data_IF_005303734093
#
_entry.id   IF_005303734093
#
_cell.length_a   1.000
_cell.length_b   1.000
_cell.length_c   1.000
_cell.angle_alpha   90.00
_cell.angle_beta   90.00
_cell.angle_gamma   90.00
#
_symmetry.space_group_name_H-M   'P 1'
#
loop_
_entity.id
_entity.type
_entity.pdbx_description
1 polymer ?
#
# COMPACT_ATOMS: atom_id res chain seq x y z
N UNK A 1 -6.61 21.54 8.38
CA UNK A 1 -6.67 22.93 7.09
C UNK A 1 -6.31 21.22 5.88
N UNK A 2 -6.42 21.61 5.14
CA UNK A 2 -6.44 20.59 3.46
C UNK A 2 -4.80 20.55 2.80
N UNK A 3 -3.70 19.70 3.90
CA UNK A 3 -2.11 19.63 3.04
C UNK A 3 -2.40 19.00 1.41
N UNK A 4 -2.48 19.56 0.53
CA UNK A 4 -3.06 19.55 -0.90
C UNK A 4 -1.33 19.57 -1.28
N UNK A 5 -0.97 18.37 -1.40
CA UNK A 5 1.00 18.40 -1.57
C UNK A 5 0.77 19.15 -3.04
N UNK A 6 0.88 20.17 -3.38
CA UNK A 6 1.65 20.37 -5.01
C UNK A 6 3.23 19.78 -5.42
N UNK A 7 3.05 19.38 -6.21
CA UNK A 7 4.14 19.34 -7.58
C UNK A 7 4.92 17.54 -7.48
N UNK A 8 3.52 17.03 -8.17
CA UNK A 8 4.31 16.13 -9.32
C UNK A 8 3.80 17.01 -11.14
N UNK A 9 5.37 16.85 -11.09
CA UNK A 9 4.97 17.67 -12.71
C UNK A 9 3.78 17.30 -13.78
N UNK A 10 3.01 18.14 -13.87
CA UNK A 10 2.27 18.13 -15.08
C UNK A 10 2.52 16.77 -16.11
N UNK A 11 2.40 15.24 -15.78
CA UNK A 11 3.03 15.01 -16.75
C UNK A 11 1.84 14.18 -17.84
N UNK A 12 2.40 14.90 -19.14
CA UNK A 12 1.14 14.68 -19.90
C UNK A 12 -0.19 14.31 -19.56
N UNK A 13 -0.99 14.79 -19.02
CA UNK A 13 -2.45 14.11 -18.59
C UNK A 13 -3.36 13.22 -19.90
N UNK A 14 -2.44 12.60 -21.01
CA UNK A 14 -3.07 11.68 -21.62
C UNK A 14 -2.40 10.94 -22.43
N UNK A 15 -0.73 10.74 -22.66
CA UNK A 15 0.21 10.40 -23.58
C UNK A 15 0.12 8.99 -23.00
N UNK A 16 0.21 8.19 -21.70
CA UNK A 16 0.02 7.08 -21.55
C UNK A 16 -1.36 5.80 -21.80
N UNK A 17 -2.77 7.03 -21.73
CA UNK A 17 -3.16 5.86 -22.98
C UNK A 17 -3.51 5.80 -24.17
N UNK A 18 -2.73 6.69 -24.86
CA UNK A 18 -2.40 5.74 -26.19
C UNK A 18 -1.18 4.71 -26.31
N UNK A 19 -0.91 4.12 -25.40
CA UNK A 19 -0.09 2.92 -25.24
C UNK A 19 -1.16 2.20 -24.57
N UNK A 20 -2.32 2.12 -24.72
CA UNK A 20 -3.57 1.26 -24.51
C UNK A 20 -4.17 1.00 -25.60
N UNK A 21 -4.89 -0.31 -25.69
CA UNK A 21 -5.48 -0.85 -26.58
C UNK A 21 -7.41 0.28 -26.71
N UNK A 22 -7.76 0.43 -25.48
CA UNK A 22 -8.84 1.06 -25.41
C UNK A 22 -8.38 2.26 -24.46
N UNK A 23 -9.20 3.32 -23.73
CA UNK A 23 -9.26 4.11 -22.39
C UNK A 23 -10.32 3.26 -21.96
N UNK A 24 -9.46 2.88 -20.83
CA UNK A 24 -10.62 2.54 -19.54
C UNK A 24 -10.97 3.82 -18.32
N UNK A 25 -10.66 4.68 -18.88
CA UNK A 25 -11.37 5.82 -17.88
C UNK A 25 -13.02 6.01 -17.76
N UNK A 26 -13.76 5.97 -18.83
CA UNK A 26 -15.07 6.28 -19.06
C UNK A 26 -15.37 4.60 -17.86
N UNK A 27 -14.87 3.93 -17.94
CA UNK A 27 -15.14 2.36 -17.37
C UNK A 27 -14.90 2.69 -15.66
N UNK A 28 -14.00 3.38 -15.40
CA UNK A 28 -13.45 3.45 -14.31
C UNK A 28 -14.13 4.78 -13.31
N UNK A 29 -14.97 5.62 -14.43
CA UNK A 29 -15.35 6.53 -14.12
C UNK A 29 -17.51 6.68 -14.02
N UNK A 30 -17.34 5.53 -14.21
CA UNK A 30 -18.81 4.93 -14.00
C UNK A 30 -18.98 5.25 -13.09
N UNK A 31 -20.34 4.82 -12.47
CA UNK A 31 -20.92 5.40 -11.37
C UNK A 31 -20.72 3.69 -10.33
N UNK A 32 -21.06 2.32 -11.23
CA UNK A 32 -20.98 1.37 -10.48
C UNK A 32 -20.05 0.65 -9.91
N UNK A 33 -18.68 1.28 -9.32
CA UNK A 33 -18.30 1.33 -8.28
C UNK A 33 -17.09 2.57 -8.01
N UNK A 34 -18.25 3.58 -6.60
CA UNK A 34 -18.10 4.68 -6.45
C UNK A 34 -16.73 5.24 -5.51
N UNK A 35 -16.14 3.94 -5.31
CA UNK A 35 -14.99 4.31 -4.57
C UNK A 35 -13.67 4.02 -5.89
N UNK A 36 -13.42 3.78 -6.69
CA UNK A 36 -13.15 3.46 -7.82
C UNK A 36 -12.93 4.72 -8.60
N UNK A 37 -14.33 5.43 -8.98
CA UNK A 37 -14.57 6.66 -9.43
C UNK A 37 -14.16 7.65 -8.87
N UNK A 38 -14.06 8.15 -7.33
CA UNK A 38 -13.79 8.94 -6.69
C UNK A 38 -12.41 8.78 -7.10
N UNK A 39 -11.34 7.68 -6.68
CA UNK A 39 -9.90 7.51 -6.83
C UNK A 39 -9.90 7.89 -8.45
N UNK A 40 -10.10 7.72 -9.47
CA UNK A 40 -9.95 8.04 -10.75
C UNK A 40 -10.04 9.49 -11.00
N UNK A 41 -10.96 10.24 -10.08
CA UNK A 41 -11.48 11.49 -10.31
C UNK A 41 -9.99 12.58 -10.01
N UNK A 42 -9.76 12.17 -9.07
CA UNK A 42 -8.40 12.34 -7.98
C UNK A 42 -6.82 12.20 -8.64
N UNK A 43 -6.90 10.92 -8.78
CA UNK A 43 -5.42 10.38 -9.46
C UNK A 43 -5.50 10.23 -11.35
N UNK A 44 -6.49 10.64 -12.04
CA UNK A 44 -5.89 10.23 -12.79
C UNK A 44 -6.54 11.35 -13.56
N UNK A 45 -7.54 12.13 -13.53
CA UNK A 45 -7.92 13.61 -13.60
C UNK A 45 -7.27 14.79 -13.21
N UNK A 46 -6.99 14.49 -11.80
CA UNK A 46 -5.84 15.33 -10.94
C UNK A 46 -6.97 16.30 -10.60
N UNK A 47 -8.33 15.96 -10.29
CA UNK A 47 -9.51 17.01 -9.69
C UNK A 47 -8.98 16.99 -8.28
N UNK A 48 -9.26 18.08 -7.62
CA UNK A 48 -8.94 18.67 -5.92
C UNK A 48 -10.20 18.12 -5.33
N UNK A 49 -9.55 18.14 -4.21
CA UNK A 49 -10.80 16.89 -3.79
C UNK A 49 -11.88 17.58 -2.92
N UNK A 50 -12.38 19.39 -3.31
CA UNK A 50 -13.07 20.05 -3.43
C UNK A 50 -14.22 19.98 -4.52
N UNK A 51 -13.43 19.55 -5.56
CA UNK A 51 -14.19 19.41 -6.62
C UNK A 51 -15.61 18.38 -6.60
N UNK A 52 -17.14 19.44 -6.86
CA UNK A 52 -18.09 18.56 -6.78
C UNK A 52 -18.61 17.20 -6.74
N UNK A 53 -18.13 16.93 -8.28
CA UNK A 53 -17.79 15.53 -8.44
C UNK A 53 -16.73 14.23 -7.57
N UNK A 54 -15.89 14.54 -7.25
CA UNK A 54 -15.26 13.90 -5.95
C UNK A 54 -15.43 13.89 -4.98
N UNK A 55 -16.10 15.18 -4.19
CA UNK A 55 -17.00 15.30 -3.09
C UNK A 55 -18.19 14.12 -2.87
N UNK A 56 -18.99 13.85 -4.39
CA UNK A 56 -20.05 13.32 -4.32
C UNK A 56 -19.95 11.59 -4.15
N UNK A 57 -18.67 11.44 -5.19
CA UNK A 57 -18.14 10.23 -5.24
C UNK A 57 -17.84 9.60 -4.55
N UNK A 58 -17.11 10.44 -3.20
CA UNK A 58 -16.27 10.21 -2.12
C UNK A 58 -17.84 9.75 -1.03
N UNK A 59 -18.47 10.89 -1.53
CA UNK A 59 -19.89 10.29 -0.56
C UNK A 59 -20.23 9.50 -0.51
N UNK A 60 -20.53 8.60 -1.83
CA UNK A 60 -21.38 7.83 -2.42
C UNK A 60 -20.57 6.71 -2.02
N UNK A 61 -18.89 6.29 -2.13
CA UNK A 61 -17.92 5.28 -1.72
C UNK A 61 -18.02 5.31 -0.41
N UNK A 62 -18.31 6.06 0.16
CA UNK A 62 -18.47 5.56 1.96
C UNK A 62 -19.54 4.66 2.08
N UNK A 63 -20.96 5.21 1.64
CA UNK A 63 -22.08 4.35 1.62
C UNK A 63 -22.27 2.99 0.58
N UNK A 64 -21.11 2.61 0.17
CA UNK A 64 -21.11 1.50 -0.83
C UNK A 64 -20.05 0.80 -0.56
N UNK A 65 -20.32 -0.80 -0.35
CA UNK A 65 -19.22 -1.71 -0.32
C UNK A 65 -18.16 -1.47 -1.19
N UNK A 66 -17.16 -2.13 -0.62
CA UNK A 66 -16.54 -2.68 0.84
C UNK A 66 -16.51 -1.75 1.57
N UNK A 67 -16.55 -0.10 1.87
CA UNK A 67 -16.52 0.69 2.46
C UNK A 67 -17.47 0.63 3.84
N UNK A 68 -18.60 0.52 3.37
CA UNK A 68 -20.08 0.22 4.15
C UNK A 68 -19.86 -0.89 4.74
N UNK A 69 -19.63 -1.89 4.40
CA UNK A 69 -19.76 -3.20 5.34
C UNK A 69 -18.35 -3.43 5.91
N UNK A 70 -16.98 -2.91 5.94
CA UNK A 70 -15.97 -2.85 6.84
C UNK A 70 -16.17 -1.74 7.80
N UNK A 71 -17.01 -0.29 7.67
CA UNK A 71 -17.11 -0.01 8.65
C UNK A 71 -18.76 -0.36 9.36
N UNK A 72 -19.62 -0.99 9.22
CA UNK A 72 -20.51 -1.47 9.70
C UNK A 72 -19.99 -2.54 10.65
N UNK A 73 -18.57 -3.54 10.43
CA UNK A 73 -18.57 -4.65 11.28
C UNK A 73 -17.34 -4.12 12.37
N UNK A 74 -17.59 -2.36 12.58
CA UNK A 74 -16.63 -2.35 13.46
C UNK A 74 -16.98 -1.85 14.60
N UNK A 75 -16.54 -2.46 15.62
CA UNK A 75 -16.59 -2.09 17.20
C UNK A 75 -16.69 -0.91 17.75
N UNK A 76 -17.69 -0.04 18.49
CA UNK A 76 -17.41 1.15 19.02
C UNK A 76 -16.42 1.41 19.14
N UNK A 77 -15.26 0.51 20.01
CA UNK A 77 -13.72 1.02 20.35
C UNK A 77 -13.08 1.03 19.41
N UNK A 78 -13.61 0.84 18.41
CA UNK A 78 -12.67 1.56 16.66
C UNK A 78 -11.88 -0.17 15.94
N UNK A 79 -11.99 -1.50 16.94
CA UNK A 79 -11.16 -2.56 16.42
C UNK A 79 -12.01 -3.05 15.34
N UNK A 80 -11.47 -4.29 14.85
CA UNK A 80 -12.51 -5.47 14.20
C UNK A 80 -12.28 -7.11 14.48
N UNK A 81 -13.05 -7.41 14.76
CA UNK A 81 -12.82 -8.94 15.22
C UNK A 81 -12.56 -9.04 16.66
N UNK A 82 -11.88 -8.94 16.88
CA UNK A 82 -11.30 -8.75 18.30
C UNK A 82 -10.51 -7.64 18.93
N UNK A 83 -10.35 -7.49 20.47
CA UNK A 83 -9.38 -6.80 20.78
C UNK A 83 -8.03 -7.29 20.47
N UNK A 84 -6.94 -6.22 21.19
CA UNK A 84 -5.50 -6.20 21.15
C UNK A 84 -5.41 -5.59 19.80
N UNK A 85 -3.49 -6.48 19.43
CA UNK A 85 -3.01 -5.46 18.03
C UNK A 85 -3.24 -5.89 16.61
N UNK A 86 -4.40 -6.60 16.18
CA UNK A 86 -4.99 -6.54 15.26
C UNK A 86 -4.48 -6.98 13.78
N UNK A 87 -3.20 -7.96 14.12
CA UNK A 87 -2.92 -8.58 13.26
C UNK A 87 -3.63 -9.99 12.68
N UNK A 88 -4.11 -10.45 14.24
CA UNK A 88 -4.90 -11.90 14.03
C UNK A 88 -6.70 -11.23 13.97
N UNK A 89 -7.65 -12.23 13.32
CA UNK A 89 -7.39 -12.93 12.51
C UNK A 89 -7.50 -13.16 11.09
N UNK A 90 -5.81 -12.54 11.07
CA UNK A 90 -5.37 -12.01 8.67
C UNK A 90 -6.26 -10.70 8.74
N UNK A 91 -7.18 -11.10 7.71
CA UNK A 91 -7.65 -10.10 6.72
C UNK A 91 -9.36 -9.66 7.39
N UNK A 92 -9.66 -9.84 8.73
CA UNK A 92 -10.70 -9.45 8.92
C UNK A 92 -10.51 -8.82 10.35
N UNK A 93 -9.18 -8.90 11.16
CA UNK A 93 -8.61 -8.20 12.19
C UNK A 93 -8.43 -6.92 11.66
N UNK A 94 -8.07 -6.15 13.02
CA UNK A 94 -8.02 -4.43 12.66
C UNK A 94 -7.01 -3.74 11.75
N UNK A 95 -5.57 -3.97 11.47
CA UNK A 95 -4.47 -3.62 11.07
C UNK A 95 -4.81 -4.20 9.57
N UNK A 96 -5.56 -4.89 9.36
CA UNK A 96 -6.10 -4.95 7.76
C UNK A 96 -7.05 -4.14 6.87
N UNK A 97 -8.01 -3.95 8.18
CA UNK A 97 -9.56 -3.23 7.90
C UNK A 97 -9.10 -1.80 7.30
N UNK A 98 -8.13 -1.27 8.30
CA UNK A 98 -7.42 0.30 8.49
C UNK A 98 -6.82 0.06 6.55
N UNK A 99 -6.10 -0.74 6.56
CA UNK A 99 -5.12 -1.02 5.39
C UNK A 99 -5.97 -1.34 3.72
N UNK A 100 -6.87 -1.75 4.21
CA UNK A 100 -7.79 -1.46 3.04
C UNK A 100 -9.04 -0.57 3.10
N UNK A 101 -8.90 0.17 4.10
CA UNK A 101 -9.86 1.25 3.87
C UNK A 101 -9.29 2.35 3.32
N UNK A 102 -8.02 3.14 3.42
CA UNK A 102 -6.79 3.60 2.82
C UNK A 102 -6.70 3.26 1.31
N UNK A 103 -6.84 1.92 1.03
CA UNK A 103 -6.73 1.74 -0.52
C UNK A 103 -7.81 2.04 -0.89
N UNK A 104 -9.09 2.01 -0.62
CA UNK A 104 -10.59 2.09 -1.06
C UNK A 104 -11.02 3.60 -0.67
N UNK A 105 -10.10 4.70 -0.42
CA UNK A 105 -10.42 5.87 -0.19
C UNK A 105 -11.20 6.44 0.30
N UNK A 106 -11.05 5.85 1.70
CA UNK A 106 -12.25 6.26 2.98
C UNK A 106 -11.49 7.50 3.27
N UNK A 107 -13.02 8.30 3.45
CA UNK A 107 -12.65 9.36 4.49
C UNK A 107 -12.35 9.45 5.52
N UNK A 108 -11.03 10.19 5.53
CA UNK A 108 -10.61 10.70 6.97
C UNK A 108 -10.99 11.55 8.04
N UNK A 109 -12.06 11.92 7.42
CA UNK A 109 -13.19 13.04 8.08
C UNK A 109 -14.18 12.10 8.80
N UNK A 110 -14.15 10.59 8.44
CA UNK A 110 -15.79 9.72 9.04
C UNK A 110 -14.72 9.75 10.48
N UNK A 111 -15.65 9.79 11.61
CA UNK A 111 -14.89 9.43 12.83
C UNK A 111 -15.31 7.78 13.37
N UNK A 112 -15.33 7.13 12.70
CA UNK A 112 -15.25 5.64 12.52
C UNK A 112 -13.29 5.56 12.20
N UNK A 113 -13.00 6.27 11.14
CA UNK A 113 -11.99 6.14 10.58
C UNK A 113 -10.90 6.48 11.77
N UNK A 114 -11.22 7.41 11.97
CA UNK A 114 -10.27 8.39 13.55
C UNK A 114 -10.13 7.18 14.75
N UNK A 115 -11.13 7.08 14.64
CA UNK A 115 -11.36 6.01 16.31
C UNK A 115 -10.43 4.82 15.78
N UNK A 116 -10.14 3.98 14.27
CA UNK A 116 -9.60 3.11 14.08
C UNK A 116 -8.17 3.05 13.84
N UNK A 117 -7.63 4.40 13.43
CA UNK A 117 -6.59 4.91 13.65
C UNK A 117 -5.69 5.12 15.04
N UNK A 118 -6.61 5.40 15.86
CA UNK A 118 -6.46 5.79 17.16
C UNK A 118 -5.75 4.50 18.27
N UNK A 119 -7.03 3.53 17.93
CA UNK A 119 -6.73 2.30 18.61
C UNK A 119 -5.59 1.72 17.62
N UNK A 120 -5.56 1.68 16.76
CA UNK A 120 -4.43 0.91 15.78
C UNK A 120 -2.93 1.81 16.55
N UNK A 121 -2.73 2.77 16.96
CA UNK A 121 -1.71 3.57 16.98
C UNK A 121 -1.33 3.33 18.57
N UNK A 122 -2.68 3.01 19.56
CA UNK A 122 -2.44 2.58 20.85
C UNK A 122 -1.89 1.01 20.83
N UNK A 123 -2.37 0.28 20.32
CA UNK A 123 -2.39 -0.94 20.36
C UNK A 123 -1.78 -1.84 19.82
N UNK A 124 -1.17 -1.36 18.38
CA UNK A 124 -0.17 -2.54 17.60
C UNK A 124 1.02 -1.36 17.08
N UNK A 125 1.70 -0.62 18.15
CA UNK A 125 3.15 -0.37 18.28
C UNK A 125 3.81 -1.13 19.48
N UNK A 126 4.73 -1.68 19.24
CA UNK A 126 5.69 -2.09 20.22
C UNK A 126 6.47 -0.97 20.45
N UNK A 127 7.78 -1.00 21.41
CA UNK A 127 8.15 -0.08 22.54
C UNK A 127 9.79 -0.10 21.29
N UNK A 128 9.87 -0.34 20.61
CA UNK A 128 10.84 -0.18 19.57
C UNK A 128 10.31 0.76 18.69
N UNK A 129 9.03 1.18 19.01
CA UNK A 129 8.10 2.45 17.62
C UNK A 129 7.71 1.92 16.58
N UNK A 130 7.53 0.81 15.91
CA UNK A 130 7.24 0.47 14.49
C UNK A 130 5.71 -0.51 15.09
N UNK A 131 5.39 -1.24 14.14
CA UNK A 131 4.02 -2.06 14.08
C UNK A 131 4.32 -3.36 13.90
N UNK A 132 3.86 -4.37 15.42
CA UNK A 132 3.76 -5.87 15.28
C UNK A 132 2.94 -5.98 15.15
N UNK A 133 3.18 -7.73 14.41
CA UNK A 133 2.99 -8.42 13.51
C UNK A 133 1.95 -9.21 14.75
N UNK A 134 1.58 -8.96 15.46
CA UNK A 134 1.19 -9.95 16.96
C UNK A 134 -0.50 -10.01 16.81
N UNK A 135 -0.70 -11.44 17.22
CA UNK A 135 -2.01 -11.75 17.16
C UNK A 135 -2.58 -12.02 18.78
N UNK A 136 -1.83 -11.65 19.67
CA UNK A 136 -1.96 -12.09 21.21
C UNK A 136 -2.74 -11.01 21.52
N UNK A 137 -3.77 -11.27 22.63
CA UNK A 137 -5.31 -10.99 23.02
C UNK A 137 -4.76 -9.88 24.19
N UNK A 138 -4.64 -8.07 24.37
CA UNK A 138 -4.22 -7.62 25.89
C UNK A 138 -2.51 -7.40 25.78
N UNK A 139 -2.18 -7.29 24.91
CA UNK A 139 -0.55 -7.61 24.84
C UNK A 139 -0.10 -6.37 24.36
N UNK A 140 0.73 -5.68 24.45
CA UNK A 140 1.55 -4.91 23.50
C UNK A 140 2.44 -5.77 22.76
N UNK A 141 2.43 -5.46 20.86
CA UNK A 141 3.45 -6.52 20.39
C UNK A 141 4.85 -6.25 21.20
N UNK A 142 5.99 -7.60 21.06
CA UNK A 142 7.16 -7.34 21.36
C UNK A 142 7.82 -6.65 20.08
N UNK A 143 8.83 -6.36 20.57
CA UNK A 143 9.86 -5.92 19.59
C UNK A 143 10.56 -6.91 18.28
N UNK A 144 10.04 -7.70 19.03
CA UNK A 144 10.73 -9.55 17.64
C UNK A 144 9.85 -9.57 16.91
N UNK A 145 8.05 -8.53 17.03
CA UNK A 145 6.84 -9.05 16.13
C UNK A 145 6.95 -7.85 15.01
N UNK A 146 7.89 -6.81 14.88
CA UNK A 146 7.71 -5.24 14.06
C UNK A 146 8.54 -6.43 13.24
N UNK A 147 8.12 -6.27 11.82
CA UNK A 147 8.06 -6.05 10.36
C UNK A 147 7.81 -4.92 9.09
N UNK A 148 8.99 -5.02 8.66
CA UNK A 148 8.87 -3.72 7.65
C UNK A 148 7.88 -4.03 6.47
N UNK A 149 6.77 -5.25 6.12
CA UNK A 149 5.43 -5.05 5.56
C UNK A 149 4.33 -4.97 6.50
N UNK A 150 4.34 -4.89 7.29
CA UNK A 150 3.44 -4.41 7.95
C UNK A 150 3.21 -3.19 8.59
N UNK A 151 4.66 -3.01 9.33
CA UNK A 151 4.64 -1.07 9.61
C UNK A 151 4.48 -0.31 8.33
N UNK A 152 5.47 0.03 6.81
CA UNK A 152 5.50 0.42 5.61
C UNK A 152 3.61 0.24 5.31
N UNK A 153 2.74 -0.93 5.37
CA UNK A 153 1.77 -0.75 4.89
C UNK A 153 0.84 -0.07 5.76
N UNK A 154 1.04 0.31 7.70
CA UNK A 154 0.28 1.23 7.97
C UNK A 154 0.39 2.41 8.42
N UNK A 155 2.01 2.62 8.40
CA UNK A 155 2.50 4.10 7.99
C UNK A 155 1.49 4.70 6.83
N UNK A 156 1.43 3.92 5.28
CA UNK A 156 0.55 4.49 4.42
C UNK A 156 -0.67 4.93 4.97
N UNK A 157 -1.62 4.05 5.77
CA UNK A 157 -2.77 4.33 5.72
C UNK A 157 -2.74 5.12 6.77
N UNK A 158 -2.21 5.09 7.88
CA UNK A 158 -2.16 6.01 9.26
C UNK A 158 -1.59 7.72 8.93
N UNK A 159 -0.98 7.80 7.72
CA UNK A 159 -0.49 8.95 6.95
C UNK A 159 -1.13 9.47 6.50
N UNK A 160 -2.10 8.68 5.51
CA UNK A 160 -3.11 8.70 4.28
C UNK A 160 -4.59 9.08 4.77
N UNK A 161 -4.42 9.32 6.19
CA UNK A 161 -5.83 9.53 7.25
C UNK A 161 -5.38 10.75 7.93
N UNK A 162 -4.23 11.23 7.66
CA UNK A 162 -3.81 12.53 8.18
C UNK A 162 -3.02 12.59 9.77
N UNK A 163 -2.68 11.40 10.18
CA UNK A 163 -2.08 11.38 11.59
C UNK A 163 -0.16 11.84 11.09
N UNK A 164 0.00 12.48 10.34
CA UNK A 164 1.55 12.53 9.92
C UNK A 164 2.08 12.90 11.32
N UNK A 165 1.75 14.08 11.83
CA UNK A 165 2.23 15.26 12.83
C UNK A 165 2.26 14.20 14.61
N UNK A 166 1.70 13.05 14.28
CA UNK A 166 1.05 12.22 15.53
C UNK A 166 2.93 11.60 16.00
N UNK A 167 3.13 11.86 17.35
CA UNK A 167 4.23 11.01 17.48
C UNK A 167 4.73 9.88 17.56
N UNK A 168 3.61 9.23 18.02
CA UNK A 168 3.52 7.49 17.63
C UNK A 168 3.66 7.03 16.41
N UNK A 169 3.13 8.21 15.24
CA UNK A 169 3.55 7.96 13.87
C UNK A 169 4.99 7.95 13.76
N UNK A 170 5.54 9.34 14.13
CA UNK A 170 7.05 9.64 14.11
C UNK A 170 7.57 8.65 14.56
N UNK A 171 7.39 8.16 15.35
CA UNK A 171 8.34 6.56 16.15
C UNK A 171 8.29 5.82 15.02
N UNK A 172 7.29 5.68 14.33
CA UNK A 172 6.59 4.52 13.43
C UNK A 172 7.68 4.48 11.99
N UNK A 173 7.90 5.70 11.42
CA UNK A 173 8.49 6.17 10.41
C UNK A 173 10.35 6.24 10.81
N UNK A 174 10.85 6.63 11.86
CA UNK A 174 12.23 6.40 12.25
C UNK A 174 12.38 5.62 12.42
N UNK A 175 11.63 4.64 13.01
CA UNK A 175 11.58 2.64 13.31
C UNK A 175 12.04 2.14 11.33
N UNK A 176 11.07 2.64 10.54
CA UNK A 176 11.26 2.13 9.37
C UNK A 176 11.95 2.33 8.93
N UNK A 177 12.81 3.61 8.95
CA UNK A 177 13.75 4.50 8.30
C UNK A 177 15.19 3.65 8.56
N UNK A 178 15.85 3.49 10.19
CA UNK A 178 16.47 3.07 10.76
C UNK A 178 16.66 1.50 10.62
N UNK A 179 15.65 1.16 10.64
CA UNK A 179 15.44 -0.45 9.76
C UNK A 179 15.93 -1.08 8.50
N UNK A 180 15.95 0.37 8.09
CA UNK A 180 16.31 0.04 6.51
C UNK A 180 17.84 0.09 6.34
N UNK A 181 18.11 1.65 6.92
CA UNK A 181 19.69 1.74 6.88
C UNK A 181 20.63 1.28 7.93
N UNK A 182 19.98 0.56 8.96
CA UNK A 182 20.72 -0.01 9.62
C UNK A 182 20.96 1.42 10.80
N UNK A 183 21.15 2.50 10.60
CA UNK A 183 21.54 3.68 11.51
C UNK A 183 20.80 3.67 13.05
N UNK A 184 21.90 3.28 13.65
CA UNK A 184 21.60 3.50 15.55
C UNK A 184 20.02 2.33 15.44
N UNK A 185 20.68 1.05 15.23
CA UNK A 185 19.99 0.22 15.66
C UNK A 185 20.65 -0.72 16.77
N UNK A 186 20.36 -0.58 17.83
CA UNK A 186 20.79 -1.62 19.01
C UNK A 186 20.65 -3.29 18.69
N UNK A 187 19.99 -3.56 18.59
CA UNK A 187 19.65 -5.11 18.85
C UNK A 187 18.81 -5.34 17.00
N UNK A 188 18.90 -6.36 16.72
CA UNK A 188 18.30 -7.62 15.92
C UNK A 188 17.31 -8.55 16.39
N UNK A 189 16.38 -8.92 15.84
CA UNK A 189 15.48 -10.19 16.92
C UNK A 189 15.71 -11.26 15.39
N UNK A 190 15.53 -12.50 16.03
CA UNK A 190 15.47 -13.58 15.22
C UNK A 190 14.24 -13.73 14.41
N UNK A 191 13.23 -13.38 14.56
CA UNK A 191 11.88 -12.56 14.23
C UNK A 191 11.85 -11.90 13.59
N UNK A 192 10.28 -11.63 13.09
CA UNK A 192 10.68 -10.14 12.65
C UNK A 192 11.54 -9.59 11.62
N UNK A 193 11.80 -8.26 11.81
CA UNK A 193 12.33 -7.70 11.03
C UNK A 193 14.17 -7.81 11.75
N UNK A 194 15.16 -9.00 10.71
CA UNK A 194 16.22 -9.72 11.65
C UNK A 194 17.46 -9.37 11.45
N UNK A 195 17.65 -7.47 10.37
CA UNK A 195 18.63 -6.94 10.39
C UNK A 195 18.30 -5.71 9.55
N UNK A 196 19.24 -4.80 9.10
CA UNK A 196 18.93 -4.30 7.80
C UNK A 196 19.11 -4.76 6.46
N UNK A 197 18.44 -3.67 5.67
CA UNK A 197 18.06 -4.06 4.23
C UNK A 197 17.39 -4.94 4.37
N UNK A 198 16.13 -4.75 4.92
CA UNK A 198 15.06 -5.29 4.90
C UNK A 198 15.08 -6.93 4.72
N UNK A 199 16.25 -7.33 5.59
CA UNK A 199 16.58 -8.49 6.12
C UNK A 199 15.25 -9.08 6.78
N UNK A 200 14.88 -10.17 6.59
CA UNK A 200 13.46 -10.48 7.05
C UNK A 200 13.48 -12.19 7.66
N UNK A 201 12.82 -12.07 8.82
CA UNK A 201 12.75 -13.86 9.37
C UNK A 201 12.11 -14.90 8.31
N UNK A 202 10.85 -13.93 8.23
CA UNK A 202 9.97 -15.24 7.37
C UNK A 202 10.97 -15.14 5.54
N UNK A 203 11.97 -14.77 5.08
CA UNK A 203 12.44 -14.74 4.68
C UNK A 203 13.93 -15.52 4.91
N UNK A 204 13.86 -16.32 5.79
CA UNK A 204 15.50 -17.14 5.94
C UNK A 204 16.45 -15.73 6.50
N UNK A 205 16.23 -14.67 6.85
CA UNK A 205 17.16 -13.68 7.49
C UNK A 205 17.75 -12.72 6.19
N UNK A 206 17.59 -13.02 4.97
CA UNK A 206 17.35 -12.43 3.81
C UNK A 206 16.37 -11.44 3.67
N UNK A 207 17.48 -10.56 2.79
CA UNK A 207 16.61 -9.28 2.59
C UNK A 207 15.13 -9.39 1.67
N UNK A 208 14.28 -9.00 1.96
CA UNK A 208 12.63 -9.31 1.34
C UNK A 208 12.23 -8.47 0.37
N UNK A 209 11.92 -8.55 -0.50
CA UNK A 209 11.17 -7.83 -1.68
C UNK A 209 9.92 -7.47 -1.17
N UNK A 210 8.89 -8.24 -1.20
CA UNK A 210 7.68 -7.45 -0.34
C UNK A 210 7.77 -6.44 1.13
N UNK A 211 8.82 -6.94 1.59
CA UNK A 211 8.72 -6.14 2.67
C UNK A 211 9.65 -4.11 2.23
N UNK A 212 10.11 -4.56 1.25
CA UNK A 212 11.26 -3.53 0.85
C UNK A 212 9.67 -2.77 0.11
N UNK A 213 9.01 -2.70 -0.64
CA UNK A 213 8.06 -2.77 -1.39
C UNK A 213 6.55 -1.71 -0.57
N UNK A 214 6.35 -2.50 0.64
CA UNK A 214 5.46 -1.69 1.33
C UNK A 214 6.62 -0.74 2.44
N UNK A 215 7.54 -0.88 2.77
CA UNK A 215 8.06 0.23 3.19
C UNK A 215 8.55 1.57 2.99
N UNK A 216 8.69 1.36 1.67
CA UNK A 216 9.50 2.18 0.36
C UNK A 216 7.52 3.01 0.58
N UNK A 217 6.57 2.02 0.31
CA UNK A 217 5.54 2.83 -0.63
C UNK A 217 5.07 3.89 0.91
N UNK A 218 5.28 3.15 2.05
CA UNK A 218 4.71 3.83 3.12
C UNK A 218 5.23 4.73 3.43
N UNK A 219 7.04 5.15 3.19
CA UNK A 219 7.72 6.22 3.42
C UNK A 219 7.49 7.72 2.18
N UNK A 220 6.91 7.02 0.68
CA UNK A 220 6.27 7.75 -0.08
C UNK A 220 5.58 8.49 -0.15
N UNK A 221 4.89 7.99 1.19
CA UNK A 221 3.46 8.80 1.77
C UNK A 221 3.65 10.31 2.36
N UNK A 222 4.51 10.46 2.48
CA UNK A 222 5.55 11.75 3.88
C UNK A 222 5.41 12.91 2.23
N UNK A 223 4.97 13.91 2.17
CA UNK A 223 5.24 14.89 1.69
C UNK A 223 6.79 14.93 1.60
N UNK A 224 7.09 15.33 0.37
CA UNK A 224 8.57 15.36 -0.07
C UNK A 224 9.21 15.86 0.99
N UNK A 225 8.81 17.72 1.04
CA UNK A 225 9.39 18.90 2.08
C UNK A 225 9.76 18.46 3.08
N UNK A 226 8.79 17.31 3.75
CA UNK A 226 8.80 16.73 4.83
C UNK A 226 9.51 15.73 5.36
N UNK A 227 9.93 15.18 4.39
CA UNK A 227 10.93 14.25 4.67
C UNK A 227 12.27 14.07 5.25
N UNK A 228 12.64 13.87 5.98
CA UNK A 228 13.45 13.92 6.74
C UNK A 228 14.76 13.32 6.41
N UNK A 229 16.15 13.98 6.65
CA UNK A 229 17.12 13.44 5.79
C UNK A 229 17.75 11.28 6.22
N UNK A 230 17.10 11.20 7.12
CA UNK A 230 17.32 9.37 7.64
C UNK A 230 16.25 9.04 6.65
N UNK A 231 14.34 9.48 6.56
CA UNK A 231 13.72 8.91 5.44
C UNK A 231 14.23 8.99 4.28
N UNK A 232 14.66 10.02 3.44
CA UNK A 232 15.42 10.58 2.27
C UNK A 232 17.00 8.93 2.19
N UNK A 233 17.18 8.84 3.19
CA UNK A 233 18.61 7.59 2.99
C UNK A 233 17.91 6.56 2.23
N UNK A 234 16.77 6.11 3.66
CA UNK A 234 15.81 5.04 3.73
C UNK A 234 14.91 4.54 1.97
N UNK A 235 14.63 5.90 1.52
CA UNK A 235 13.82 5.55 0.25
C UNK A 235 14.93 4.96 -0.81
N UNK A 236 16.23 6.25 -0.54
CA UNK A 236 16.79 5.86 -1.71
C UNK A 236 17.45 3.93 -1.76
N UNK A 237 18.14 3.95 -0.61
CA UNK A 237 18.40 2.25 -0.28
C UNK A 237 16.92 1.32 -0.85
N UNK A 238 15.65 1.39 -0.18
CA UNK A 238 14.78 1.12 -0.92
C UNK A 238 14.35 0.97 -2.25
N UNK A 239 14.59 1.95 -3.01
CA UNK A 239 14.23 2.46 -4.56
C UNK A 239 15.97 1.22 -5.33
N UNK A 240 16.97 1.43 -4.62
CA UNK A 240 18.17 0.93 -5.31
C UNK A 240 18.17 -0.72 -5.11
N UNK A 241 17.37 -1.25 -3.97
CA UNK A 241 17.49 -3.03 -3.55
C UNK A 241 16.13 -2.97 -4.82
N UNK A 242 15.22 -2.34 -4.91
CA UNK A 242 14.13 -2.44 -6.03
C UNK A 242 14.55 -2.65 -7.19
N UNK A 243 15.38 -1.67 -7.47
CA UNK A 243 15.91 -1.69 -8.74
C UNK A 243 16.75 -2.24 -8.96
N UNK A 244 18.03 -2.92 -7.80
CA UNK A 244 19.27 -3.66 -8.38
C UNK A 244 18.74 -5.37 -9.27
N UNK A 245 17.79 -5.43 -8.97
CA UNK A 245 16.73 -6.62 -9.71
C UNK A 245 15.62 -6.38 -10.84
N UNK A 246 15.46 -6.75 -11.68
CA UNK A 246 13.82 -7.43 -13.03
C UNK A 246 13.33 -7.68 -12.02
N UNK A 247 11.83 -6.38 -12.46
CA UNK A 247 10.57 -6.99 -11.02
C UNK A 247 9.92 -7.72 -11.83
N UNK A 248 10.59 -8.39 -13.50
CA UNK A 248 9.96 -9.61 -14.20
C UNK A 248 10.60 -10.77 -13.90
N UNK A 249 11.66 -10.54 -13.47
CA UNK A 249 12.98 -11.50 -13.35
C UNK A 249 12.53 -12.22 -11.62
N UNK A 250 11.94 -10.88 -11.14
CA UNK A 250 12.04 -11.54 -9.34
C UNK A 250 12.93 -11.74 -8.94
N UNK A 251 14.44 -12.10 -9.53
CA UNK A 251 15.59 -12.83 -8.54
C UNK A 251 16.05 -12.27 -7.09
N UNK A 252 14.82 -11.24 -6.52
CA UNK A 252 15.53 -10.85 -5.62
C UNK A 252 15.86 -12.07 -4.15
N UNK A 253 16.83 -11.65 -3.26
CA UNK A 253 17.02 -12.64 -2.58
C UNK A 253 15.95 -13.23 -1.74
N UNK A 254 15.87 -14.91 -1.71
CA UNK A 254 14.58 -16.12 -1.35
C UNK A 254 15.21 -16.95 -0.41
N UNK A 255 14.93 -16.74 0.73
CA UNK A 255 14.80 -17.96 1.27
C UNK A 255 14.61 -19.10 1.59
N UNK A 256 14.59 -20.25 1.98
CA UNK A 256 13.92 -21.26 2.17
C UNK A 256 14.13 -22.44 0.79
N UNK A 257 15.41 -22.04 0.24
CA UNK A 257 16.28 -22.97 -0.81
C UNK A 257 15.40 -22.76 -2.09
N UNK A 258 14.49 -21.78 -2.03
CA UNK A 258 13.51 -21.27 -3.35
C UNK A 258 14.70 -20.71 -4.00
N UNK A 259 14.63 -21.22 -5.38
CA UNK A 259 15.12 -20.79 -6.51
C UNK A 259 14.05 -20.26 -7.83
N UNK A 260 13.45 -19.98 -7.36
CA UNK A 260 12.36 -19.59 -7.81
C UNK A 260 11.25 -18.12 -7.27
N UNK A 261 10.95 -17.40 -7.65
CA UNK A 261 9.91 -16.39 -7.03
C UNK A 261 8.89 -17.17 -7.21
N UNK A 262 7.92 -16.38 -6.21
CA UNK A 262 6.23 -16.65 -5.39
C UNK A 262 5.79 -16.67 -6.95
N UNK A 263 4.90 -17.16 -7.60
CA UNK A 263 3.52 -17.40 -8.40
C UNK A 263 2.76 -16.12 -7.93
N UNK A 264 2.67 -15.81 -6.67
CA UNK A 264 1.89 -14.62 -6.46
C UNK A 264 2.27 -13.05 -6.70
N UNK A 265 3.75 -13.39 -6.76
CA UNK A 265 4.54 -11.94 -7.27
C UNK A 265 3.96 -11.39 -8.78
N UNK A 266 3.41 -12.36 -9.78
CA UNK A 266 2.95 -12.01 -10.74
C UNK A 266 1.63 -11.81 -10.58
N UNK A 267 0.95 -12.26 -10.04
CA UNK A 267 -0.68 -12.18 -9.39
C UNK A 267 -1.47 -10.54 -9.29
N UNK A 268 -1.23 -9.71 -10.22
CA UNK A 268 -1.78 -8.29 -10.37
C UNK A 268 -2.73 -8.64 -9.56
N UNK A 269 -3.06 -7.83 -8.32
CA UNK A 269 -4.48 -8.21 -7.55
C UNK A 269 -4.98 -7.14 -6.45
N UNK A 270 -5.92 -7.13 -6.06
CA UNK A 270 -6.79 -6.01 -5.37
C UNK A 270 -7.72 -6.95 -4.20
N UNK A 271 -7.97 -6.52 -2.51
CA UNK A 271 -7.26 -5.78 -2.36
C UNK A 271 -5.31 -6.36 -2.14
N UNK A 272 -4.48 -5.07 -1.66
CA UNK A 272 -3.07 -5.63 -1.25
C UNK A 272 -2.93 -5.72 0.01
N UNK A 273 -2.67 -6.97 0.64
CA UNK A 273 -2.71 -6.96 1.83
C UNK A 273 -0.29 -7.65 2.25
N UNK A 274 -0.58 -8.62 2.88
CA UNK A 274 1.25 -8.53 2.86
C UNK A 274 2.12 -9.33 1.53
N UNK A 275 1.19 -9.57 0.68
CA UNK A 275 1.62 -10.30 -0.83
C UNK A 275 1.04 -9.02 -1.84
N UNK A 276 3.02 -8.80 -2.17
CA UNK A 276 3.39 -7.55 -3.01
C UNK A 276 3.26 -8.77 -4.56
N UNK A 277 2.73 -8.07 -5.45
CA UNK A 277 2.94 -8.08 -6.75
C UNK A 277 3.71 -7.24 -7.78
N UNK A 278 4.04 -7.14 -8.81
CA UNK A 278 5.19 -6.54 -9.65
C UNK A 278 4.36 -5.30 -9.54
N UNK A 279 2.86 -5.12 -9.67
CA UNK A 279 2.49 -3.99 -10.00
C UNK A 279 2.60 -2.87 -8.96
N UNK A 280 2.33 -3.61 -7.03
CA UNK A 280 2.90 -2.80 -6.38
C UNK A 280 4.27 -2.56 -6.95
N UNK A 281 5.54 -3.34 -6.94
CA UNK A 281 6.87 -2.58 -6.92
C UNK A 281 6.87 -1.17 -8.09
N UNK A 282 6.26 -1.48 -8.71
CA UNK A 282 6.34 -0.05 -10.11
C UNK A 282 4.92 0.67 -9.34
N UNK A 283 4.01 0.82 -8.57
CA UNK A 283 3.87 1.39 -7.96
C UNK A 283 4.58 2.79 -6.71
N UNK A 284 5.32 1.34 -6.21
CA UNK A 284 6.51 2.33 -4.73
C UNK A 284 7.78 3.04 -6.11
N UNK A 285 8.03 2.57 -7.29
CA UNK A 285 9.34 3.15 -7.79
C UNK A 285 8.39 4.28 -8.81
N UNK A 286 7.37 3.93 -9.30
CA UNK A 286 7.13 5.79 -9.82
C UNK A 286 6.59 6.60 -9.22
N UNK A 287 5.75 6.20 -7.83
CA UNK A 287 5.18 7.37 -6.98
C UNK A 287 7.09 8.03 -6.25
N UNK A 288 7.98 7.53 -6.31
CA UNK A 288 9.44 8.28 -5.54
C UNK A 288 9.96 8.77 -6.94
N UNK A 289 9.30 8.63 -8.35
CA UNK A 289 9.99 9.05 -9.60
C UNK A 289 10.65 8.40 -10.48
N UNK A 290 10.68 7.06 -10.22
CA UNK A 290 12.03 6.36 -11.25
C UNK A 290 11.19 6.02 -12.32
N UNK A 291 9.64 6.53 -12.29
CA UNK A 291 8.96 5.87 -13.66
C UNK A 291 9.45 5.91 -14.87
N UNK A 292 10.52 6.56 -15.63
CA UNK A 292 11.06 6.42 -16.56
C UNK A 292 12.26 6.22 -16.57
N UNK A 293 12.74 5.19 -15.30
CA UNK A 293 14.00 4.24 -15.23
C UNK A 293 13.88 3.11 -16.15
N UNK A 294 15.25 3.32 -17.34
CA UNK A 294 15.14 2.28 -18.28
C UNK A 294 15.25 0.86 -17.80
N UNK A 295 15.53 0.67 -16.18
CA UNK A 295 15.51 -1.23 -15.85
C UNK A 295 14.31 -1.25 -15.77
N UNK A 296 13.29 -0.49 -15.59
CA UNK A 296 11.80 -0.79 -15.71
C UNK A 296 10.71 -0.56 -17.52
N UNK A 297 11.47 -0.87 -18.49
CA UNK A 297 11.07 -0.74 -19.57
C UNK A 297 10.24 -2.09 -19.74
N UNK A 298 11.31 -3.02 -19.29
CA UNK A 298 10.69 -4.86 -19.84
C UNK A 298 9.12 -4.75 -19.12
N UNK A 299 8.93 -4.22 -17.11
CA UNK A 299 7.69 -4.42 -16.79
C UNK A 299 7.14 -3.56 -16.97
N UNK A 300 6.96 -2.41 -17.54
CA UNK A 300 6.15 -1.73 -18.49
C UNK A 300 5.81 -2.09 -19.71
N UNK A 301 6.64 -2.64 -19.92
CA UNK A 301 5.93 -3.66 -21.28
C UNK A 301 4.96 -5.02 -21.23
N UNK A 302 5.34 -5.76 -20.16
CA UNK A 302 4.24 -6.68 -19.50
C UNK A 302 3.42 -6.41 -19.07
N UNK A 303 3.54 -5.33 -18.13
CA UNK A 303 1.79 -4.49 -17.80
C UNK A 303 1.30 -4.16 -19.03
N UNK A 304 1.37 -3.73 -19.85
CA UNK A 304 0.80 -3.24 -20.75
C UNK A 304 0.31 -4.48 -21.63
N UNK A 305 0.58 -5.69 -21.59
CA UNK A 305 0.17 -6.80 -22.26
C UNK A 305 -0.71 -7.39 -21.43
N UNK A 306 -0.68 -7.06 -20.36
CA UNK A 306 -1.67 -7.92 -19.26
C UNK A 306 -2.70 -7.23 -19.55
N UNK A 307 -3.04 -6.03 -19.84
CA UNK A 307 -4.68 -5.34 -20.55
C UNK A 307 -5.55 -5.97 -21.22
N UNK A 308 -6.61 -6.46 -21.66
CA UNK A 308 -7.86 -6.66 -22.52
C UNK A 308 -7.70 -5.61 -23.47
N UNK A 309 -8.53 -5.94 -24.38
CA UNK A 309 -8.93 -5.22 -25.60
C UNK A 309 -9.72 -3.87 -25.20
N UNK A 310 -10.30 -3.93 -24.09
CA UNK A 310 -10.72 -3.13 -23.35
C UNK A 310 -9.99 -2.42 -22.71
N UNK A 311 -8.55 -2.57 -22.26
CA UNK A 311 -8.02 -1.73 -21.66
C UNK A 311 -7.91 -1.81 -20.42
N UNK A 312 -8.54 -3.07 -19.66
CA UNK A 312 -8.72 -3.60 -18.48
C UNK A 312 -7.62 -4.38 -18.04
N UNK A 313 -7.73 -4.75 -16.69
CA UNK A 313 -6.78 -5.80 -15.94
C UNK A 313 -7.49 -6.63 -14.92
N UNK A 314 -7.30 -7.89 -14.86
CA UNK A 314 -8.05 -8.86 -14.30
C UNK A 314 -6.97 -8.99 -12.69
N UNK A 315 -8.08 -9.71 -12.13
CA UNK A 315 -7.77 -9.22 -10.42
C UNK A 315 -7.62 -11.07 -10.16
N UNK A 316 -5.90 -11.36 -10.63
CA UNK A 316 -5.75 -12.24 -10.04
C UNK A 316 -5.78 -12.63 -9.08
N UNK A 317 -5.74 -12.10 -7.96
CA UNK A 317 -5.20 -12.01 -6.48
C UNK A 317 -6.51 -11.53 -5.57
N UNK A 318 -7.49 -11.80 -4.89
CA UNK A 318 -8.85 -10.83 -5.01
C UNK A 318 -8.93 -11.23 -3.30
N UNK A 319 -8.45 -12.46 -2.89
CA UNK A 319 -8.87 -12.58 -1.43
C UNK A 319 -10.59 -13.04 -1.00
N UNK A 320 -11.20 -13.43 -2.02
CA UNK A 320 -12.70 -13.46 -1.96
C UNK A 320 -12.89 -14.58 -0.90
N UNK A 321 -13.31 -14.53 0.51
CA UNK A 321 -14.13 -15.41 0.97
C UNK A 321 -13.04 -15.20 2.12
N UNK A 322 -12.18 -14.41 2.26
CA UNK A 322 -11.28 -14.33 3.46
C UNK A 322 -11.29 -12.55 4.16
N UNK A 323 -12.12 -11.73 3.90
CA UNK A 323 -12.56 -10.59 3.82
C UNK A 323 -13.75 -10.37 4.52
N UNK A 324 -14.41 -9.32 5.18
CA UNK A 324 -15.38 -9.11 5.57
C UNK A 324 -16.32 -9.23 4.62
N UNK A 325 -15.71 -8.16 3.44
CA UNK A 325 -16.63 -8.04 1.93
C UNK A 325 -15.78 -8.64 0.85
N UNK A 326 -16.19 -9.26 -0.20
CA UNK A 326 -15.87 -9.50 -1.45
C UNK A 326 -15.09 -7.94 -2.14
N UNK A 327 -14.17 -7.69 -2.72
CA UNK A 327 -14.13 -6.62 -3.51
C UNK A 327 -14.52 -6.51 -4.53
N UNK A 328 -14.06 -7.72 -5.42
CA UNK A 328 -14.42 -7.95 -6.75
C UNK A 328 -14.67 -9.25 -7.18
N UNK A 329 -14.53 -9.87 -7.73
CA UNK A 329 -14.47 -11.32 -8.44
C UNK A 329 -13.06 -11.58 -8.76
N UNK A 330 -12.73 -12.82 -8.26
CA UNK A 330 -11.44 -13.34 -8.79
C UNK A 330 -11.45 -13.63 -10.33
N UNK A 331 -10.51 -13.47 -11.02
CA UNK A 331 -10.09 -13.54 -12.52
C UNK A 331 -10.61 -12.69 -12.80
N UNK A 332 -11.76 -11.56 -12.54
CA UNK A 332 -12.22 -11.16 -13.55
C UNK A 332 -12.10 -9.80 -13.60
N UNK A 333 -12.30 -8.92 -14.82
CA UNK A 333 -11.72 -7.45 -15.15
C UNK A 333 -12.55 -6.76 -13.97
N UNK A 334 -10.97 -6.08 -13.37
CA UNK A 334 -11.19 -5.43 -12.30
C UNK A 334 -10.91 -4.19 -12.10
N UNK A 335 -11.62 -2.98 -11.75
CA UNK A 335 -11.66 -1.33 -11.46
C UNK A 335 -10.78 -1.03 -10.72
N UNK A 336 -10.46 -1.66 -9.60
CA UNK A 336 -9.80 -1.49 -8.45
C UNK A 336 -8.01 -1.97 -9.31
N UNK A 337 -7.53 -2.91 -9.80
CA UNK A 337 -6.41 -3.20 -10.40
C UNK A 337 -5.92 -2.55 -11.88
N UNK A 338 -7.03 -2.33 -12.61
CA UNK A 338 -6.98 -1.64 -13.66
C UNK A 338 -6.53 0.31 -13.42
N UNK A 339 -7.27 0.56 -12.09
CA UNK A 339 -6.98 2.05 -11.62
C UNK A 339 -5.30 1.94 -11.48
N UNK A 340 -5.22 0.97 -10.54
CA UNK A 340 -3.58 0.81 -10.36
C UNK A 340 -2.62 1.08 -11.44
N UNK A 341 -2.58 0.25 -12.20
CA UNK A 341 -2.20 0.01 -13.29
C UNK A 341 -2.22 1.47 -13.81
N UNK A 342 -3.14 2.06 -14.65
CA UNK A 342 -3.43 3.60 -15.06
C UNK A 342 -2.37 4.40 -14.15
N UNK A 343 -2.24 4.60 -12.87
CA UNK A 343 -1.77 5.47 -12.16
C UNK A 343 -0.17 4.89 -12.29
N UNK A 344 0.25 3.88 -12.36
CA UNK A 344 1.80 3.33 -13.00
C UNK A 344 2.21 3.85 -14.37
N UNK A 345 1.21 3.52 -15.22
CA UNK A 345 1.61 4.25 -16.70
C UNK A 345 1.39 5.27 -17.00
N UNK A 346 0.44 6.01 -15.77
CA UNK A 346 0.78 7.75 -16.20
C UNK A 346 1.91 8.15 -15.66
N UNK A 347 2.87 7.50 -14.89
CA UNK A 347 3.88 8.07 -13.99
C UNK A 347 5.17 7.52 -15.06
N UNK A 348 5.31 6.48 -15.79
CA UNK A 348 6.32 6.34 -16.94
C UNK A 348 6.38 6.29 -18.09
N UNK A 349 5.45 7.75 -18.67
CA UNK A 349 5.63 8.49 -19.45
C UNK A 349 6.29 9.51 -19.44
#
# INVERSE_FOLDING_TARGET
>A
MSLVAPGLSAAGTGEWRSSLRSDPSPWLLGPSTPAVRHLALRDLLDRPGDDPEVVEARRAAMRADPIAAILAAQHPDGYWEKPGAGYATKYRGTVWQLIFLDQLGADAGDPRIRRACDYVLDHSIAPTGGFGASGQLNRVPPPSAVIHCLNGNLLRAVIGFGWLDDPRVQGAIEWEARAITGEGVERWYASGTSGAGFACAANEGLACAWGAAKAVLGLARIPIELRSPLVRRAIATGAEFLLGRDPLVADYPMGWGNVRPSSSWFKLGFPSAYVTDVLQVLEALTELGHGRDPRLAAARDWLLAQADDDGRWRNRYAYNGKTWVDFEVQGGPSRWVTLRACRVLRRMV
#
